data_IF_930088243444
#
_entry.id   IF_930088243444
#
_cell.length_a   1.000
_cell.length_b   1.000
_cell.length_c   1.000
_cell.angle_alpha   90.00
_cell.angle_beta   90.00
_cell.angle_gamma   90.00
#
_symmetry.space_group_name_H-M   'P 1'
#
loop_
_entity.id
_entity.type
_entity.pdbx_description
1 polymer ?
#
# COMPACT_ATOMS: atom_id res chain seq x y z
N UNK A 1 -16.96 -6.91 12.60
CA UNK A 1 -15.89 -5.78 12.07
C UNK A 1 -14.82 -5.11 12.82
N UNK A 2 -13.84 -5.02 12.11
CA UNK A 2 -13.02 -4.10 12.66
C UNK A 2 -11.78 -5.61 13.03
N UNK A 3 -12.25 -7.07 13.26
CA UNK A 3 -10.91 -8.37 13.36
C UNK A 3 -9.83 -7.72 11.95
N UNK A 4 -8.60 -8.76 12.38
CA UNK A 4 -7.90 -9.18 11.10
C UNK A 4 -8.54 -10.04 10.05
N UNK A 5 -8.96 -9.81 8.78
CA UNK A 5 -9.28 -10.74 7.94
C UNK A 5 -8.71 -12.30 8.23
N UNK A 6 -7.28 -12.45 7.85
CA UNK A 6 -6.77 -13.78 8.13
C UNK A 6 -7.10 -14.57 8.94
N UNK A 7 -7.70 -14.05 10.50
CA UNK A 7 -8.62 -14.67 11.54
C UNK A 7 -9.92 -15.01 11.39
N UNK A 8 -10.69 -14.13 10.84
CA UNK A 8 -12.18 -14.39 10.70
C UNK A 8 -12.11 -15.06 9.40
N UNK A 9 -11.08 -15.28 8.32
CA UNK A 9 -11.01 -16.30 7.74
C UNK A 9 -11.06 -17.88 7.62
N UNK A 10 -9.36 -17.66 8.48
CA UNK A 10 -8.79 -19.49 9.41
C UNK A 10 -10.03 -19.52 10.15
N UNK A 11 -11.12 -18.90 10.68
CA UNK A 11 -11.99 -19.40 11.47
C UNK A 11 -13.47 -20.72 10.55
N UNK A 12 -13.49 -19.40 9.87
CA UNK A 12 -14.63 -20.16 8.50
C UNK A 12 -13.98 -21.12 7.66
N UNK A 13 -13.07 -21.44 7.18
CA UNK A 13 -12.66 -22.25 6.80
C UNK A 13 -12.37 -23.01 7.11
N UNK A 14 -11.81 -23.60 9.11
CA UNK A 14 -11.89 -24.16 9.22
C UNK A 14 -13.31 -24.95 9.82
N UNK A 15 -14.89 -24.03 10.02
CA UNK A 15 -15.44 -24.83 10.38
C UNK A 15 -16.30 -25.24 9.00
N UNK A 16 -16.19 -24.80 7.71
CA UNK A 16 -16.17 -25.61 6.55
C UNK A 16 -16.06 -26.49 6.21
N UNK A 17 -14.34 -27.12 6.65
CA UNK A 17 -14.07 -28.24 6.47
C UNK A 17 -14.38 -29.39 8.10
N UNK A 18 -14.97 -29.46 8.29
CA UNK A 18 -15.57 -30.75 9.22
C UNK A 18 -14.63 -32.25 9.24
N UNK A 19 -14.48 -32.71 10.25
CA UNK A 19 -13.95 -33.61 10.94
C UNK A 19 -14.57 -34.83 10.57
N UNK A 20 -15.38 -34.72 9.35
CA UNK A 20 -15.80 -36.30 8.53
C UNK A 20 -15.94 -35.61 7.09
N UNK A 21 -15.12 -34.94 6.52
CA UNK A 21 -14.78 -34.67 5.20
C UNK A 21 -13.43 -35.33 4.79
N UNK A 22 -13.24 -35.43 3.23
CA UNK A 22 -11.64 -35.61 2.64
C UNK A 22 -10.63 -34.62 3.31
N UNK A 23 -11.03 -33.41 3.86
CA UNK A 23 -10.47 -32.50 4.41
C UNK A 23 -9.98 -32.79 5.70
N UNK A 24 -10.68 -34.18 6.58
CA UNK A 24 -10.08 -33.91 7.43
C UNK A 24 -8.66 -33.51 8.17
N UNK A 25 -8.45 -32.85 8.75
CA UNK A 25 -6.86 -32.76 9.21
C UNK A 25 -6.44 -31.38 8.63
N UNK A 26 -6.99 -30.27 7.65
CA UNK A 26 -6.40 -29.34 7.71
C UNK A 26 -6.06 -28.22 8.39
N UNK A 27 -4.98 -28.12 8.51
CA UNK A 27 -4.46 -27.28 9.56
C UNK A 27 -4.47 -26.03 8.54
N UNK A 28 -4.90 -24.71 8.78
CA UNK A 28 -5.14 -22.89 8.69
C UNK A 28 -4.15 -22.42 9.44
N UNK A 29 -3.24 -21.69 9.25
CA UNK A 29 -2.20 -20.89 10.07
C UNK A 29 -2.35 -19.46 10.13
N UNK A 30 -3.10 -19.02 10.11
CA UNK A 30 -3.39 -17.16 9.90
C UNK A 30 -2.22 -16.70 10.44
N UNK A 31 -2.05 -15.79 9.25
CA UNK A 31 -0.50 -14.37 9.89
C UNK A 31 -1.69 -12.90 9.23
N UNK A 32 -1.66 -12.59 10.00
CA UNK A 32 -2.04 -10.91 10.03
C UNK A 32 -0.67 -9.80 10.26
N UNK A 33 -0.18 -9.55 9.16
CA UNK A 33 0.71 -9.06 8.58
C UNK A 33 0.69 -8.26 7.33
N UNK A 34 2.02 -7.94 7.01
CA UNK A 34 2.59 -7.17 5.48
C UNK A 34 3.48 -7.97 5.17
N UNK A 35 3.40 -8.75 3.53
CA UNK A 35 4.02 -9.39 3.06
C UNK A 35 5.30 -9.63 2.66
N UNK A 36 5.57 -7.90 2.55
CA UNK A 36 7.00 -6.85 2.61
C UNK A 36 7.83 -6.69 3.87
N UNK A 37 7.52 -7.50 4.96
CA UNK A 37 8.10 -7.53 6.17
C UNK A 37 9.24 -8.74 6.08
N UNK A 38 10.24 -8.16 5.95
CA UNK A 38 11.24 -9.00 5.11
C UNK A 38 11.85 -9.80 6.95
N UNK A 39 11.46 -9.61 7.80
CA UNK A 39 12.02 -10.21 8.67
C UNK A 39 11.17 -11.55 9.27
N UNK A 40 10.28 -11.83 8.60
CA UNK A 40 9.30 -12.64 8.80
C UNK A 40 8.92 -13.21 7.34
N UNK A 41 8.54 -13.10 6.40
CA UNK A 41 8.42 -12.94 5.01
C UNK A 41 9.68 -12.96 4.04
N UNK A 42 10.41 -13.91 3.98
CA UNK A 42 11.74 -14.02 3.50
C UNK A 42 11.39 -15.44 2.18
N UNK A 43 12.93 -15.55 2.00
CA UNK A 43 13.20 -16.73 1.18
C UNK A 43 13.40 -18.04 2.09
N UNK A 44 13.76 -18.37 3.37
CA UNK A 44 13.69 -19.81 3.94
C UNK A 44 11.96 -19.88 4.09
N UNK A 45 11.56 -18.88 4.36
CA UNK A 45 10.08 -18.97 4.56
C UNK A 45 9.17 -19.15 3.64
N UNK A 46 9.25 -18.89 2.32
CA UNK A 46 8.80 -19.04 1.57
C UNK A 46 9.15 -20.26 0.59
N UNK A 47 10.63 -20.96 0.65
CA UNK A 47 10.77 -22.32 0.61
C UNK A 47 10.07 -23.75 1.46
N UNK A 48 9.41 -23.07 2.20
CA UNK A 48 9.00 -24.27 2.79
C UNK A 48 7.54 -24.41 2.41
N UNK A 49 7.19 -23.81 1.24
CA UNK A 49 5.78 -24.38 0.58
C UNK A 49 5.97 -24.78 -0.78
N UNK A 50 5.20 -25.67 -1.36
CA UNK A 50 4.98 -26.25 -2.18
C UNK A 50 4.13 -25.75 -3.22
N UNK A 51 3.76 -24.53 -2.87
CA UNK A 51 2.80 -23.76 -3.78
C UNK A 51 2.33 -22.12 -3.34
N UNK A 52 2.33 -21.26 -4.09
CA UNK A 52 2.03 -19.69 -3.57
C UNK A 52 0.83 -19.67 -4.22
N UNK A 53 -0.33 -19.05 -4.17
CA UNK A 53 -1.27 -18.39 -4.20
C UNK A 53 -1.15 -16.98 -3.86
N UNK A 54 -1.21 -16.25 -5.09
CA UNK A 54 -1.35 -14.55 -4.89
C UNK A 54 -2.96 -14.27 -4.99
N UNK A 55 -3.68 -13.39 -4.03
CA UNK A 55 -4.56 -12.72 -4.30
C UNK A 55 -4.26 -11.14 -3.26
N UNK A 56 -3.62 -10.49 -4.04
CA UNK A 56 -2.99 -8.93 -3.89
C UNK A 56 -3.88 -8.10 -4.31
N UNK A 57 -3.78 -6.83 -3.67
CA UNK A 57 -4.23 -5.56 -4.49
C UNK A 57 -3.42 -4.72 -5.25
N UNK A 58 -2.28 -4.78 -4.96
CA UNK A 58 -1.47 -3.47 -5.28
C UNK A 58 -0.10 -4.66 -5.92
N UNK A 59 0.29 -3.52 -6.51
CA UNK A 59 1.81 -3.64 -7.78
C UNK A 59 2.99 -4.90 -6.60
N UNK A 60 3.30 -3.38 -5.90
CA UNK A 60 4.75 -3.84 -4.82
C UNK A 60 4.30 -5.05 -4.32
N UNK A 61 3.73 -5.62 -3.70
CA UNK A 61 3.22 -6.88 -2.66
C UNK A 61 3.32 -7.46 -4.05
N UNK A 62 2.83 -7.52 -5.07
CA UNK A 62 2.95 -8.68 -6.21
C UNK A 62 4.18 -9.15 -6.51
N UNK A 63 5.00 -7.87 -6.98
CA UNK A 63 6.32 -7.66 -7.22
C UNK A 63 7.38 -9.18 -6.32
N UNK A 64 7.17 -8.41 -4.69
CA UNK A 64 7.60 -8.73 -3.70
C UNK A 64 7.88 -9.68 -3.72
N UNK A 65 6.10 -10.85 -4.22
CA UNK A 65 5.77 -11.96 -3.70
C UNK A 65 6.40 -13.11 -5.09
N UNK A 66 6.40 -12.82 -6.46
CA UNK A 66 7.44 -12.59 -7.49
C UNK A 66 8.41 -13.34 -7.41
N UNK A 67 9.23 -12.43 -6.59
CA UNK A 67 10.66 -12.58 -5.99
C UNK A 67 11.13 -13.27 -5.30
N UNK A 68 10.18 -13.09 -4.65
CA UNK A 68 10.00 -14.62 -3.37
C UNK A 68 10.24 -15.86 -4.08
N UNK A 69 9.10 -16.08 -4.67
CA UNK A 69 8.87 -16.90 -5.08
C UNK A 69 10.33 -17.61 -5.97
N UNK A 70 10.97 -16.63 -7.27
CA UNK A 70 11.79 -16.81 -8.21
C UNK A 70 12.96 -17.54 -7.48
N UNK A 71 13.62 -16.73 -6.30
CA UNK A 71 14.43 -16.90 -5.18
C UNK A 71 14.25 -18.48 -4.81
N UNK A 72 12.82 -18.65 -4.13
CA UNK A 72 12.67 -19.70 -3.37
C UNK A 72 12.59 -21.15 -4.18
N UNK A 73 12.11 -21.00 -5.81
CA UNK A 73 12.24 -21.71 -6.46
C UNK A 73 10.71 -22.64 -6.13
N UNK A 74 9.57 -21.46 -5.88
CA UNK A 74 8.58 -22.51 -5.67
C UNK A 74 7.01 -21.26 -6.51
N UNK A 75 6.49 -22.71 -7.07
CA UNK A 75 5.45 -22.17 -8.13
C UNK A 75 4.36 -21.17 -7.64
N UNK A 76 4.20 -20.39 -8.56
CA UNK A 76 3.17 -19.01 -7.88
C UNK A 76 2.41 -19.12 -9.24
N UNK A 77 0.97 -19.22 -8.15
CA UNK A 77 -0.33 -18.89 -9.19
C UNK A 77 -0.86 -17.46 -8.75
N UNK A 78 -0.58 -16.27 -9.58
CA UNK A 78 -0.62 -14.79 -10.36
C UNK A 78 -1.98 -14.80 -10.34
N UNK A 79 -2.94 -14.46 -9.73
CA UNK A 79 -4.32 -13.75 -10.21
C UNK A 79 -4.80 -12.36 -10.19
N UNK A 80 -5.61 -11.55 -10.40
CA UNK A 80 -6.35 -10.52 -10.40
C UNK A 80 -7.77 -10.44 -11.59
N UNK A 81 -8.18 -9.24 -10.48
CA UNK A 81 -9.35 -8.99 -11.03
C UNK A 81 -9.78 -7.44 -11.19
N UNK A 82 -10.40 -6.89 -12.36
CA UNK A 82 -11.01 -5.45 -12.16
C UNK A 82 -12.18 -4.93 -12.90
N UNK A 83 -13.52 -5.20 -11.91
CA UNK A 83 -14.76 -5.12 -12.25
C UNK A 83 -15.21 -6.48 -12.67
N UNK A 84 -15.81 -6.90 -13.75
CA UNK A 84 -15.80 -8.55 -14.48
C UNK A 84 -14.91 -8.92 -14.78
N UNK A 85 -13.86 -8.16 -15.03
CA UNK A 85 -12.70 -8.41 -15.54
C UNK A 85 -11.74 -9.48 -14.67
N UNK A 86 -11.23 -10.99 -15.21
CA UNK A 86 -10.00 -11.24 -14.36
C UNK A 86 -9.36 -12.09 -14.95
N UNK A 87 -8.13 -12.32 -14.67
CA UNK A 87 -7.10 -13.00 -15.44
C UNK A 87 -5.66 -14.16 -13.76
N UNK A 88 -5.79 -15.85 -14.74
CA UNK A 88 -4.92 -16.10 -13.74
C UNK A 88 -3.42 -16.45 -14.54
N UNK A 89 -2.41 -16.38 -14.31
CA UNK A 89 -1.16 -16.44 -14.60
C UNK A 89 -0.50 -17.26 -13.81
N UNK A 90 -0.02 -18.72 -14.09
CA UNK A 90 1.31 -19.32 -13.29
C UNK A 90 2.64 -18.76 -13.82
N UNK A 91 3.68 -18.79 -12.45
CA UNK A 91 4.67 -18.40 -13.05
C UNK A 91 5.50 -19.67 -12.29
N UNK A 92 6.24 -19.96 -12.71
CA UNK A 92 7.63 -21.38 -12.35
C UNK A 92 9.19 -21.32 -13.08
N UNK A 93 9.54 -21.17 -12.35
CA UNK A 93 11.57 -20.56 -12.70
C UNK A 93 11.72 -22.27 -13.50
N UNK A 94 11.38 -23.49 -12.74
CA UNK A 94 11.83 -24.58 -13.54
C UNK A 94 11.03 -24.81 -14.68
N UNK A 95 9.94 -24.77 -15.11
CA UNK A 95 9.19 -24.72 -16.21
C UNK A 95 9.64 -24.08 -17.54
N UNK A 96 10.89 -22.71 -16.82
CA UNK A 96 10.60 -21.79 -17.64
C UNK A 96 10.25 -20.76 -18.24
N UNK A 97 8.93 -20.21 -17.36
CA UNK A 97 7.86 -19.47 -17.72
C UNK A 97 7.93 -17.91 -17.17
N UNK A 98 7.52 -17.06 -17.94
CA UNK A 98 7.91 -15.77 -18.12
C UNK A 98 7.18 -15.28 -15.94
N UNK A 99 7.73 -14.40 -15.70
CA UNK A 99 7.60 -14.05 -14.49
C UNK A 99 6.87 -12.78 -14.30
N UNK A 100 6.05 -12.20 -13.57
CA UNK A 100 5.50 -11.23 -12.86
C UNK A 100 5.58 -9.75 -13.45
N UNK A 101 7.21 -9.68 -13.35
CA UNK A 101 7.90 -8.70 -13.56
C UNK A 101 8.59 -8.58 -15.23
N UNK A 102 8.61 -9.43 -15.81
CA UNK A 102 9.20 -9.90 -17.41
C UNK A 102 7.80 -8.74 -17.93
N UNK A 103 6.99 -8.55 -17.93
CA UNK A 103 5.69 -7.95 -18.76
C UNK A 103 5.58 -6.74 -18.03
N UNK A 104 5.96 -5.02 -18.30
CA UNK A 104 5.66 -4.38 -17.86
C UNK A 104 4.21 -3.94 -17.87
N UNK A 105 3.93 -3.46 -16.59
CA UNK A 105 2.77 -3.29 -16.31
C UNK A 105 2.28 -1.69 -16.51
N UNK A 106 1.24 -0.73 -16.58
CA UNK A 106 0.85 0.18 -17.06
C UNK A 106 1.10 1.17 -15.19
N UNK A 107 1.83 2.00 -15.51
CA UNK A 107 1.75 3.07 -14.32
C UNK A 107 0.72 3.72 -14.07
N UNK A 108 0.39 3.69 -12.77
CA UNK A 108 -0.38 5.00 -12.71
C UNK A 108 -0.83 6.27 -13.03
N UNK A 109 -2.21 6.53 -13.55
CA UNK A 109 -1.80 8.06 -14.19
C UNK A 109 -1.42 8.63 -13.73
N UNK A 110 -0.34 9.48 -13.77
CA UNK A 110 0.12 11.08 -13.11
C UNK A 110 0.01 12.52 -13.77
N UNK A 111 -1.00 13.51 -13.59
CA UNK A 111 -1.56 14.87 -14.26
C UNK A 111 -0.51 15.94 -14.07
N UNK A 112 0.21 16.47 -14.91
CA UNK A 112 1.02 17.51 -14.92
C UNK A 112 0.58 18.72 -13.73
N UNK A 113 1.72 19.02 -12.91
CA UNK A 113 1.31 20.34 -12.07
C UNK A 113 0.82 21.35 -12.39
N UNK A 114 0.99 21.62 -13.90
CA UNK A 114 0.68 23.08 -13.91
C UNK A 114 -0.79 22.95 -14.35
N UNK A 115 -1.36 21.46 -14.92
CA UNK A 115 -2.22 21.26 -15.38
C UNK A 115 -3.43 21.35 -13.25
N UNK A 116 -2.52 20.54 -12.69
CA UNK A 116 -3.15 20.53 -11.91
C UNK A 116 -3.87 22.09 -10.80
N UNK A 117 -2.94 22.64 -10.58
CA UNK A 117 -2.58 23.98 -10.30
C UNK A 117 -3.62 25.09 -11.13
N UNK A 118 -3.50 25.33 -12.62
CA UNK A 118 -3.58 26.52 -12.99
C UNK A 118 -4.56 26.20 -14.14
N UNK A 119 -4.61 24.70 -14.79
CA UNK A 119 -5.50 24.94 -15.84
C UNK A 119 -6.70 23.53 -15.88
N UNK A 120 -7.42 23.42 -14.59
CA UNK A 120 -8.01 22.01 -14.56
C UNK A 120 -8.81 21.82 -15.43
N UNK A 121 -8.93 21.28 -16.10
CA UNK A 121 -9.95 20.93 -17.65
C UNK A 121 -10.86 19.65 -16.63
N UNK A 122 -10.97 18.95 -16.49
CA UNK A 122 -11.44 17.64 -16.14
C UNK A 122 -11.82 17.33 -14.53
N UNK A 123 -12.64 16.88 -13.86
CA UNK A 123 -12.90 16.79 -12.69
C UNK A 123 -12.44 15.90 -11.98
N UNK A 124 -11.59 14.44 -12.32
CA UNK A 124 -10.48 14.11 -11.83
C UNK A 124 -9.13 15.25 -11.65
N UNK A 125 -8.51 16.22 -12.33
CA UNK A 125 -7.88 16.87 -11.99
C UNK A 125 -7.80 18.04 -10.47
N UNK A 126 -9.27 18.65 -10.34
CA UNK A 126 -9.81 18.96 -9.28
C UNK A 126 -10.06 17.87 -7.70
N UNK A 127 -10.09 16.89 -7.85
CA UNK A 127 -9.89 15.78 -7.16
C UNK A 127 -8.30 15.61 -6.93
N UNK A 128 -7.54 15.10 -7.88
CA UNK A 128 -6.33 15.35 -7.17
C UNK A 128 -5.89 16.31 -6.53
N UNK A 129 -6.06 17.95 -6.88
CA UNK A 129 -6.01 19.14 -6.54
C UNK A 129 -6.39 18.95 -4.96
N UNK A 130 -7.55 18.20 -4.87
CA UNK A 130 -8.54 18.83 -3.57
C UNK A 130 -7.43 17.42 -2.37
N UNK A 131 -6.95 16.47 -3.09
CA UNK A 131 -6.10 15.17 -2.60
C UNK A 131 -4.65 15.97 -2.10
N UNK A 132 -4.40 16.49 -2.87
CA UNK A 132 -2.69 17.32 -2.63
C UNK A 132 -2.83 18.57 -1.21
N UNK A 133 -4.15 19.42 -1.66
CA UNK A 133 -4.14 20.44 -0.53
C UNK A 133 -4.55 20.31 0.53
N UNK A 134 -5.50 18.69 0.72
CA UNK A 134 -5.44 17.75 1.91
C UNK A 134 -4.28 17.47 2.76
N UNK A 135 -3.15 16.58 2.20
CA UNK A 135 -2.07 16.91 2.18
C UNK A 135 -0.52 17.91 3.01
N UNK A 136 -0.99 19.11 2.07
CA UNK A 136 -0.76 20.39 2.90
C UNK A 136 -1.71 20.41 3.92
N UNK A 137 -2.27 20.14 4.22
CA UNK A 137 -3.23 20.69 5.29
C UNK A 137 -2.80 19.84 6.75
N UNK A 138 -2.89 18.47 6.14
CA UNK A 138 -2.48 17.23 7.51
C UNK A 138 -1.64 16.17 7.69
N UNK A 139 -0.73 16.16 6.27
CA UNK A 139 0.16 15.25 6.48
C UNK A 139 1.37 15.81 7.28
N UNK A 140 1.97 15.49 7.91
CA UNK A 140 3.35 15.74 8.58
C UNK A 140 4.17 16.26 7.96
N UNK A 141 4.34 15.92 6.73
CA UNK A 141 5.41 16.65 5.89
C UNK A 141 4.29 17.06 4.74
N UNK A 142 5.01 18.75 4.39
CA UNK A 142 4.58 19.43 3.53
C UNK A 142 4.81 18.68 2.22
N UNK A 143 6.10 18.83 2.24
CA UNK A 143 6.89 18.24 0.93
C UNK A 143 6.44 17.07 0.12
N UNK A 144 5.65 16.01 0.60
CA UNK A 144 5.04 15.03 0.04
C UNK A 144 3.67 15.50 -0.96
N UNK A 145 3.21 16.78 -0.78
CA UNK A 145 2.55 17.36 -1.66
C UNK A 145 2.86 17.63 -2.49
N UNK A 146 2.36 17.32 -3.60
CA UNK A 146 3.06 17.90 -5.13
C UNK A 146 2.43 19.53 -5.25
N UNK A 147 1.85 20.00 -4.89
CA UNK A 147 1.40 21.40 -4.52
C UNK A 147 2.17 22.17 -3.58
N UNK A 148 3.11 21.61 -2.75
CA UNK A 148 4.11 22.34 -1.95
C UNK A 148 4.96 23.25 -3.02
N UNK A 149 5.35 24.39 -2.58
CA UNK A 149 6.48 25.43 -3.25
C UNK A 149 7.43 25.87 -2.27
N UNK A 150 8.78 25.22 -2.21
CA UNK A 150 9.39 25.94 -1.14
C UNK A 150 9.93 27.11 -1.68
N UNK A 151 9.99 28.03 -0.25
CA UNK A 151 10.78 29.41 -0.29
C UNK A 151 12.00 29.33 -0.88
N UNK A 152 12.68 28.64 -1.97
CA UNK A 152 14.01 28.94 -2.48
C UNK A 152 14.19 30.13 -3.29
N UNK A 153 15.37 30.82 -3.02
CA UNK A 153 16.06 31.54 -3.76
C UNK A 153 16.59 31.39 -4.88
N UNK A 154 16.31 31.78 -6.27
CA UNK A 154 16.94 31.89 -7.14
C UNK A 154 18.41 31.93 -7.74
N UNK A 155 19.08 31.44 -8.39
CA UNK A 155 20.50 31.69 -8.29
C UNK A 155 21.16 33.06 -8.28
N UNK A 156 19.74 34.40 -8.57
CA UNK A 156 20.33 35.49 -8.30
C UNK A 156 20.22 36.00 -6.99
N UNK A 157 19.78 35.11 -5.70
CA UNK A 157 19.30 35.50 -4.80
C UNK A 157 17.94 36.08 -4.71
N UNK A 158 16.90 36.11 -5.11
CA UNK A 158 15.52 36.38 -5.79
C UNK A 158 14.63 35.86 -5.02
N UNK A 159 13.99 35.66 -4.19
CA UNK A 159 12.45 34.74 -3.79
C UNK A 159 11.27 35.03 -4.35
N UNK A 160 10.68 34.75 -5.16
CA UNK A 160 9.01 34.26 -5.81
C UNK A 160 8.32 33.99 -4.69
N UNK A 161 8.12 35.03 -3.84
CA UNK A 161 7.27 34.50 -2.39
C UNK A 161 5.98 33.47 -3.31
N UNK A 162 5.49 32.49 -2.29
CA UNK A 162 4.72 31.69 -3.19
C UNK A 162 3.50 32.09 -2.72
N UNK A 163 2.75 32.24 -3.52
CA UNK A 163 1.03 33.02 -3.34
C UNK A 163 0.32 32.71 -2.22
N UNK A 164 0.30 31.50 -2.14
CA UNK A 164 -0.67 30.77 -1.25
C UNK A 164 0.32 29.58 -0.23
N UNK A 165 1.12 29.53 0.40
CA UNK A 165 2.19 28.67 0.82
C UNK A 165 1.71 29.47 2.46
N UNK A 166 2.05 30.40 2.58
CA UNK A 166 1.41 31.44 4.09
C UNK A 166 0.38 31.28 4.23
N UNK A 167 -0.26 31.05 3.36
CA UNK A 167 -1.77 30.76 3.96
C UNK A 167 -1.95 29.26 4.68
N UNK A 168 -1.19 28.20 3.79
CA UNK A 168 -1.37 26.96 3.78
C UNK A 168 -0.77 26.94 5.32
N UNK A 169 0.27 27.36 5.54
CA UNK A 169 1.28 27.61 6.71
C UNK A 169 0.40 27.72 8.04
N UNK A 170 -0.09 29.09 7.84
CA UNK A 170 -1.54 29.64 8.80
C UNK A 170 -2.77 28.77 8.87
N UNK A 171 -3.22 28.21 7.60
CA UNK A 171 -4.13 27.42 8.00
C UNK A 171 -3.68 26.14 8.66
N UNK A 172 -3.15 25.42 8.95
CA UNK A 172 -2.27 24.50 9.54
C UNK A 172 -2.04 24.54 10.84
N UNK A 173 -1.57 25.73 10.88
CA UNK A 173 -1.32 26.01 12.45
C UNK A 173 -2.67 26.24 13.82
N UNK A 174 -3.97 26.97 12.71
CA UNK A 174 -5.06 27.03 13.15
C UNK A 174 -5.71 25.55 13.51
N UNK A 175 -5.82 24.84 12.61
CA UNK A 175 -6.16 23.73 12.94
C UNK A 175 -5.53 22.68 13.34
N UNK A 176 -4.36 22.80 13.88
CA UNK A 176 -3.10 21.85 15.22
C UNK A 176 -3.86 22.73 16.13
N UNK A 177 -4.10 23.38 16.30
CA UNK A 177 -4.57 24.37 17.69
C UNK A 177 -5.77 23.77 18.07
N UNK A 178 -6.66 23.86 17.00
CA UNK A 178 -8.03 23.22 17.57
C UNK A 178 -8.51 22.02 17.94
N UNK A 179 -7.42 20.75 17.65
CA UNK A 179 -6.98 19.64 18.26
C UNK A 179 -6.86 19.60 19.47
N UNK A 180 -7.65 18.79 20.03
CA UNK A 180 -7.35 18.59 22.00
C UNK A 180 -6.51 17.72 21.85
N UNK A 181 -5.62 18.09 22.97
CA UNK A 181 -4.53 17.13 23.02
C UNK A 181 -4.76 15.88 23.18
N UNK A 182 -3.90 14.60 22.81
CA UNK A 182 -4.23 13.07 23.19
C UNK A 182 -3.73 13.33 24.18
N UNK A 183 -5.01 12.56 25.42
CA UNK A 183 -4.45 12.51 26.78
C UNK A 183 -3.55 11.39 27.23
N UNK A 184 -2.99 11.55 27.67
CA UNK A 184 -1.59 11.13 28.34
C UNK A 184 -2.34 9.63 28.22
N UNK A 185 -1.69 8.45 27.33
CA UNK A 185 -1.03 7.26 27.62
C UNK A 185 -1.16 6.46 28.75
N UNK A 186 -1.56 6.27 29.94
CA UNK A 186 -1.12 5.43 30.97
C UNK A 186 -0.49 4.71 30.40
N UNK A 187 1.39 5.04 30.86
CA UNK A 187 1.80 3.66 31.08
C UNK A 187 1.77 2.99 32.00
N UNK A 188 0.55 2.01 31.94
CA UNK A 188 1.04 1.23 33.65
C UNK A 188 2.33 0.36 33.15
N UNK A 189 3.36 0.70 33.17
CA UNK A 189 3.94 -0.15 34.60
C UNK A 189 3.36 -0.84 34.89
N UNK A 190 2.76 -2.91 35.05
CA UNK A 190 2.88 -3.21 36.08
C UNK A 190 4.05 -4.53 36.35
N UNK A 191 4.59 -4.82 36.91
CA UNK A 191 5.66 -5.55 36.87
C UNK A 191 4.82 -7.05 37.22
N UNK A 192 4.91 -7.86 36.47
CA UNK A 192 5.09 -9.37 36.74
C UNK A 192 5.06 -10.72 35.80
#
# INVERSE_FOLDING_TARGET
VGMPKCDVACQVATEMCPSSSATAGVKFVPHHGNVCDNRKFNVPYVATFDLVLNALDNLNARRRVNRLCLAASVPLVEAGTTGYLGQVTVIDKASNVECYECQTKPTQKVYPICTIRSTPSMPVHTIVWAKELYKLCFHPKLEDSMLFEDDEKDEDGNSEPSTYMTFIRDLRTSLQSSSPSPSPTKTNEDDN
#
